data_IF_697483564082
#
_entry.id   IF_697483564082
#
_cell.length_a   1.000
_cell.length_b   1.000
_cell.length_c   1.000
_cell.angle_alpha   90.00
_cell.angle_beta   90.00
_cell.angle_gamma   90.00
#
_symmetry.space_group_name_H-M   'P 1'
#
loop_
_entity.id
_entity.type
_entity.pdbx_description
1 polymer ?
#
# COMPACT_ATOMS: atom_id res chain seq x y z
N UNK A 1 47.13 1.38 -41.64
CA UNK A 1 45.44 1.64 -41.13
C UNK A 1 45.39 0.42 -40.53
N UNK A 2 44.46 0.89 -39.00
CA UNK A 2 43.93 1.20 -38.24
C UNK A 2 42.98 0.06 -38.33
N UNK A 3 43.34 -0.43 -36.93
CA UNK A 3 42.54 -1.46 -35.53
C UNK A 3 41.24 -2.23 -35.85
N UNK A 4 41.20 -3.34 -35.28
CA UNK A 4 39.92 -3.48 -34.43
C UNK A 4 39.88 -4.87 -34.35
N UNK A 5 40.49 -5.82 -33.05
CA UNK A 5 40.31 -6.98 -32.62
C UNK A 5 39.71 -7.12 -31.38
N UNK A 6 40.27 -5.88 -30.43
CA UNK A 6 40.34 -6.67 -28.88
C UNK A 6 39.15 -5.59 -27.93
N UNK A 7 37.86 -5.80 -28.34
CA UNK A 7 36.90 -5.26 -28.20
C UNK A 7 35.41 -6.58 -27.47
N UNK A 8 36.18 -7.59 -27.09
CA UNK A 8 34.93 -8.96 -27.37
C UNK A 8 35.02 -9.09 -25.73
N UNK A 9 36.64 -9.67 -25.12
CA UNK A 9 36.53 -9.89 -23.88
C UNK A 9 36.07 -9.27 -22.69
N UNK A 10 37.20 -7.80 -22.55
CA UNK A 10 36.05 -6.68 -21.43
C UNK A 10 34.87 -6.28 -21.54
N UNK A 11 34.36 -6.29 -22.68
CA UNK A 11 33.01 -5.72 -22.83
C UNK A 11 32.00 -6.68 -22.25
N UNK A 12 32.24 -8.03 -22.88
CA UNK A 12 31.15 -9.39 -21.86
C UNK A 12 31.57 -9.58 -20.21
N UNK A 13 33.00 -9.51 -19.74
CA UNK A 13 32.54 -9.69 -18.30
C UNK A 13 32.41 -8.30 -17.67
N UNK A 14 32.27 -6.87 -18.53
CA UNK A 14 31.53 -5.52 -17.70
C UNK A 14 29.80 -5.75 -18.04
N UNK A 15 29.20 -6.26 -18.69
CA UNK A 15 28.27 -6.32 -18.83
C UNK A 15 27.51 -7.13 -18.00
N UNK A 16 28.10 -8.66 -17.72
CA UNK A 16 27.91 -9.60 -16.57
C UNK A 16 27.67 -9.16 -15.25
N UNK A 17 28.89 -8.12 -15.02
CA UNK A 17 28.51 -7.39 -13.98
C UNK A 17 27.72 -6.61 -13.71
N UNK A 18 27.14 -5.54 -14.69
CA UNK A 18 26.32 -4.59 -14.62
C UNK A 18 24.83 -5.33 -14.40
N UNK A 19 24.83 -6.44 -15.24
CA UNK A 19 23.67 -7.50 -14.83
C UNK A 19 23.39 -7.77 -13.39
N UNK A 20 24.09 -7.77 -12.41
CA UNK A 20 23.91 -8.03 -11.31
C UNK A 20 24.04 -6.96 -10.07
N UNK A 21 24.16 -5.61 -10.70
CA UNK A 21 23.84 -4.51 -10.17
C UNK A 21 22.35 -3.81 -10.47
N UNK A 22 21.52 -4.13 -11.45
CA UNK A 22 20.29 -4.02 -11.64
C UNK A 22 19.85 -4.63 -10.31
N UNK A 23 18.97 -3.40 -9.17
CA UNK A 23 18.34 -3.67 -8.38
C UNK A 23 17.69 -4.41 -8.94
N UNK A 24 16.94 -6.10 -8.48
CA UNK A 24 15.48 -6.18 -8.40
C UNK A 24 14.68 -5.92 -8.05
N UNK A 25 14.55 -4.59 -7.14
CA UNK A 25 13.87 -4.02 -6.22
C UNK A 25 12.48 -3.80 -7.28
N UNK A 26 11.81 -4.36 -7.97
CA UNK A 26 10.52 -4.50 -8.25
C UNK A 26 9.86 -3.66 -7.65
N UNK A 27 9.77 -2.40 -7.35
CA UNK A 27 9.06 -2.09 -5.88
C UNK A 27 7.22 -2.21 -5.78
N UNK A 28 6.79 -3.46 -5.30
CA UNK A 28 5.09 -3.57 -6.03
C UNK A 28 4.61 -2.98 -4.92
N UNK A 29 3.46 -2.21 -5.67
CA UNK A 29 2.50 -0.88 -5.08
C UNK A 29 2.23 -1.66 -3.74
N UNK A 30 2.17 -0.61 -2.63
CA UNK A 30 1.47 -0.91 -1.36
C UNK A 30 0.77 0.28 -1.05
N UNK A 31 0.26 0.37 -0.33
CA UNK A 31 -0.78 1.47 0.55
C UNK A 31 0.12 2.00 1.61
N UNK A 32 0.28 3.07 2.23
CA UNK A 32 0.51 3.18 3.68
C UNK A 32 0.12 4.05 4.02
N UNK A 33 -0.42 3.75 5.21
CA UNK A 33 -1.24 4.45 6.33
C UNK A 33 -1.02 5.33 6.94
N UNK A 34 -1.70 6.26 8.03
CA UNK A 34 -0.69 7.05 9.22
C UNK A 34 -0.83 6.53 10.60
N UNK A 35 -1.42 5.50 10.40
CA UNK A 35 -0.38 4.50 11.77
C UNK A 35 1.14 3.70 11.46
N UNK A 36 1.29 3.94 9.86
CA UNK A 36 2.46 3.21 9.56
C UNK A 36 2.54 1.74 8.91
N UNK A 37 1.12 1.11 9.12
CA UNK A 37 0.48 0.15 8.39
C UNK A 37 0.30 0.31 7.08
N UNK A 38 1.49 -1.15 6.31
CA UNK A 38 1.58 -1.47 4.68
C UNK A 38 0.56 -2.18 4.27
N UNK A 39 -0.29 -2.06 3.69
CA UNK A 39 -1.06 -3.02 2.55
C UNK A 39 -0.61 -3.10 1.48
N UNK A 40 -0.03 -4.01 0.32
CA UNK A 40 -0.30 -4.93 -0.37
C UNK A 40 -1.04 -4.12 -1.48
N UNK A 41 -1.32 -3.65 -2.55
CA UNK A 41 -2.02 -3.04 -3.35
C UNK A 41 -3.06 -4.19 -4.08
N UNK A 42 -2.41 -5.28 -4.00
CA UNK A 42 -2.97 -6.58 -4.22
C UNK A 42 -4.41 -7.16 -3.61
N UNK A 43 -3.62 -6.79 -1.89
CA UNK A 43 -4.90 -7.02 -1.03
C UNK A 43 -6.21 -6.28 -0.84
N UNK A 44 -5.51 -5.15 -0.97
CA UNK A 44 -6.58 -3.71 -0.83
C UNK A 44 -7.33 -3.96 -2.24
N UNK A 45 -6.91 -4.39 -3.46
CA UNK A 45 -7.36 -4.57 -4.86
C UNK A 45 -8.77 -5.93 -4.61
N UNK A 46 -8.89 -6.74 -3.90
CA UNK A 46 -9.46 -7.63 -3.46
C UNK A 46 -10.31 -7.25 -2.92
N UNK A 47 -10.46 -6.69 -1.66
CA UNK A 47 -11.14 -5.92 -0.91
C UNK A 47 -12.14 -4.67 -1.69
N UNK A 48 -11.74 -4.56 -2.45
CA UNK A 48 -12.06 -3.26 -3.41
C UNK A 48 -13.12 -4.38 -4.38
N UNK A 49 -12.63 -5.45 -4.73
CA UNK A 49 -13.53 -6.32 -5.93
C UNK A 49 -14.88 -6.96 -5.37
N UNK A 50 -14.78 -6.64 -3.42
CA UNK A 50 -15.82 -7.71 -2.74
C UNK A 50 -16.36 -6.80 -2.20
N UNK A 51 -16.63 -5.35 -2.23
CA UNK A 51 -16.85 -4.23 -1.95
C UNK A 51 -18.36 -3.81 -2.16
N UNK A 52 -19.45 -3.71 -1.65
CA UNK A 52 -20.82 -3.48 -1.65
C UNK A 52 -21.57 -2.05 -1.74
N UNK A 53 -22.38 -1.62 -1.76
CA UNK A 53 -23.18 -1.02 -1.20
C UNK A 53 -24.18 -1.04 -0.05
N UNK A 54 -24.44 -2.47 -0.17
CA UNK A 54 -24.83 -2.62 1.78
C UNK A 54 -24.03 -2.46 2.39
N UNK A 55 -22.42 -2.44 2.74
CA UNK A 55 -21.65 -2.35 3.34
C UNK A 55 -21.73 -1.25 3.91
N UNK A 56 -22.29 0.06 3.12
CA UNK A 56 -21.91 2.06 3.31
C UNK A 56 -22.98 1.83 4.97
N UNK A 57 -22.07 2.97 5.58
CA UNK A 57 -22.61 3.08 6.59
C UNK A 57 -22.89 4.36 7.22
N UNK A 58 -23.81 4.78 7.60
CA UNK A 58 -23.12 6.43 8.31
C UNK A 58 -22.12 6.73 8.94
N UNK A 59 -21.72 7.65 8.76
CA UNK A 59 -20.01 8.22 9.29
C UNK A 59 -18.79 7.61 8.53
N UNK A 60 -18.97 6.74 7.85
CA UNK A 60 -18.09 6.56 6.28
C UNK A 60 -17.62 8.38 5.35
N UNK A 61 -16.33 7.89 5.03
CA UNK A 61 -15.69 9.26 4.40
C UNK A 61 -16.79 9.41 2.91
N UNK A 62 -17.16 10.29 2.71
CA UNK A 62 -17.85 10.72 1.69
C UNK A 62 -17.23 9.91 0.21
N UNK A 63 -17.94 9.32 -0.81
CA UNK A 63 -16.44 8.74 -1.75
C UNK A 63 -16.18 10.33 -2.75
N UNK A 64 -14.79 9.77 -3.13
CA UNK A 64 -14.17 10.96 -4.28
C UNK A 64 -14.89 11.42 -5.22
N UNK A 65 -15.83 10.89 -5.62
CA UNK A 65 -16.85 10.86 -7.12
C UNK A 65 -17.96 11.49 -6.93
N UNK A 66 -18.33 11.72 -5.03
CA UNK A 66 -19.88 11.96 -5.03
C UNK A 66 -20.65 10.67 -5.19
N UNK A 67 -20.63 9.46 -6.07
CA UNK A 67 -21.26 8.40 -6.15
C UNK A 67 -20.80 7.30 -5.34
N UNK A 68 -21.46 6.04 -4.71
CA UNK A 68 -21.18 5.39 -3.84
C UNK A 68 -21.05 4.00 -4.96
N UNK A 69 -20.26 3.63 -4.73
CA UNK A 69 -19.64 2.22 -6.15
C UNK A 69 -20.01 0.78 -5.34
N UNK A 70 -19.34 1.15 -4.05
CA UNK A 70 -19.45 0.04 -2.42
C UNK A 70 -18.00 0.48 -1.73
N UNK A 71 -18.43 -0.41 -0.78
CA UNK A 71 -17.45 -0.31 0.45
C UNK A 71 -16.97 -1.92 0.99
N UNK A 72 -15.88 -1.85 1.65
CA UNK A 72 -15.55 -2.74 2.18
C UNK A 72 -14.46 -2.60 3.57
N UNK A 73 -14.90 -2.53 4.78
CA UNK A 73 -14.90 -2.67 6.16
C UNK A 73 -14.25 -3.41 6.70
N UNK A 74 -12.66 -3.47 7.28
CA UNK A 74 -12.05 -4.66 7.97
C UNK A 74 -10.87 -3.97 9.01
N UNK A 75 -10.78 -4.56 10.29
CA UNK A 75 -9.62 -4.64 10.80
C UNK A 75 -8.51 -5.03 11.08
N UNK A 76 -7.48 -3.81 11.56
CA UNK A 76 -6.55 -4.94 11.37
C UNK A 76 -5.98 -4.23 12.70
N UNK A 77 -5.27 -5.19 13.65
CA UNK A 77 -4.19 -4.59 14.54
C UNK A 77 -3.09 -3.25 14.74
N UNK A 78 -2.65 -2.34 15.07
CA UNK A 78 -1.72 -1.66 14.90
C UNK A 78 -0.72 -2.03 15.07
N UNK A 79 0.05 -2.23 13.81
CA UNK A 79 1.32 -2.18 14.17
C UNK A 79 2.38 -1.17 14.70
N UNK A 80 2.29 -1.06 15.99
CA UNK A 80 2.99 -0.27 17.15
C UNK A 80 4.33 -0.74 16.62
N UNK A 81 5.30 0.69 16.71
CA UNK A 81 6.86 0.21 16.67
C UNK A 81 6.92 -0.46 18.06
N UNK A 82 6.41 -1.26 18.54
CA UNK A 82 6.55 -1.81 19.86
C UNK A 82 6.20 -3.41 19.97
N UNK A 83 7.17 -4.24 19.39
CA UNK A 83 7.23 -5.31 19.98
C UNK A 83 6.55 -5.77 21.08
N UNK A 84 5.73 -6.90 20.60
CA UNK A 84 4.22 -6.94 21.67
C UNK A 84 4.62 -6.85 23.29
N UNK A 85 4.63 -5.75 23.96
CA UNK A 85 4.64 -5.81 25.23
C UNK A 85 3.47 -5.09 26.17
N UNK A 86 1.98 -5.81 26.53
CA UNK A 86 1.30 -5.35 27.47
C UNK A 86 2.40 -4.21 28.18
N UNK A 87 2.23 -3.10 27.97
CA UNK A 87 2.33 -2.29 29.53
C UNK A 87 1.49 -0.98 29.61
N UNK A 88 0.68 -1.31 30.41
CA UNK A 88 -0.07 -0.22 30.81
C UNK A 88 0.76 0.96 31.75
N UNK A 89 1.56 1.90 30.95
CA UNK A 89 2.28 3.29 31.40
C UNK A 89 1.53 4.30 30.54
N UNK A 90 0.77 5.41 31.29
CA UNK A 90 0.21 6.75 30.61
C UNK A 90 1.40 7.27 30.04
N UNK A 91 1.48 7.48 28.86
CA UNK A 91 2.96 8.37 28.28
C UNK A 91 1.44 9.58 27.48
N UNK A 92 1.89 10.43 27.74
CA UNK A 92 1.08 11.43 27.73
C UNK A 92 1.32 12.30 26.06
N UNK A 93 2.34 11.69 25.42
CA UNK A 93 3.04 12.57 24.13
C UNK A 93 2.53 11.34 22.76
N UNK A 94 1.97 10.27 22.86
CA UNK A 94 1.75 9.71 21.41
C UNK A 94 0.35 9.70 20.72
N UNK A 95 0.21 10.42 19.93
CA UNK A 95 -1.32 10.19 18.69
C UNK A 95 -1.79 9.22 19.15
N UNK A 96 -3.57 9.96 19.52
CA UNK A 96 -4.57 9.14 20.04
C UNK A 96 -4.78 7.73 19.17
N UNK A 97 -3.95 6.27 19.73
CA UNK A 97 -4.23 5.66 18.97
C UNK A 97 -5.79 4.66 19.31
N UNK A 98 -6.91 4.34 18.71
CA UNK A 98 -7.37 3.59 19.44
C UNK A 98 -7.47 2.86 20.73
N UNK A 99 -8.23 3.10 21.82
CA UNK A 99 -8.09 2.48 22.84
C UNK A 99 -8.07 1.04 22.59
N UNK A 100 -7.97 -0.03 21.84
CA UNK A 100 -8.09 -1.52 21.45
C UNK A 100 -6.64 -1.85 21.10
N UNK A 101 -5.71 -0.85 20.36
CA UNK A 101 -5.03 -1.12 19.47
C UNK A 101 -5.33 -1.72 18.61
N UNK A 102 -6.87 -1.53 18.30
CA UNK A 102 -6.98 -2.44 16.54
C UNK A 102 -7.75 -1.06 15.50
N UNK A 103 -7.37 -0.83 14.44
CA UNK A 103 -7.40 0.03 13.40
C UNK A 103 -8.54 -0.17 12.57
N UNK A 104 -9.75 0.85 12.41
CA UNK A 104 -10.77 0.31 11.44
C UNK A 104 -10.17 0.55 9.89
N UNK A 105 -10.56 -0.29 9.22
CA UNK A 105 -10.10 0.68 7.66
C UNK A 105 -11.19 0.44 6.58
N UNK A 106 -11.13 1.41 6.44
CA UNK A 106 -12.47 1.42 4.55
C UNK A 106 -11.89 1.15 3.46
N UNK A 107 -12.22 0.28 2.56
CA UNK A 107 -11.63 0.36 1.18
C UNK A 107 -13.28 0.84 0.37
N UNK A 108 -12.92 1.64 -0.22
CA UNK A 108 -14.14 2.95 -1.67
C UNK A 108 -13.48 2.27 -2.70
N UNK A 109 -14.40 1.59 -3.59
CA UNK A 109 -14.41 1.67 -4.91
C UNK A 109 -15.10 2.82 -5.31
N UNK A 110 -14.86 3.50 -6.22
CA UNK A 110 -15.54 4.86 -7.02
C UNK A 110 -15.46 4.49 -8.37
N UNK A 111 -15.35 3.47 -9.36
CA UNK A 111 -15.35 3.23 -10.68
C UNK A 111 -14.84 1.91 -10.75
N UNK A 112 -14.95 0.79 -11.50
CA UNK A 112 -14.34 -0.17 -12.26
C UNK A 112 -13.10 -0.28 -12.27
N UNK A 113 -12.72 -1.17 -11.85
CA UNK A 113 -11.04 -1.95 -11.71
C UNK A 113 -10.10 -0.59 -12.14
N UNK A 114 -8.67 0.33 -11.79
CA UNK A 114 -8.87 -0.42 -10.18
C UNK A 114 -8.63 1.04 -9.20
N UNK A 115 -9.97 1.20 -9.66
CA UNK A 115 -10.22 3.20 -8.82
C UNK A 115 -10.68 2.65 -7.57
N UNK A 116 -9.75 2.16 -6.66
CA UNK A 116 -9.98 2.56 -5.28
C UNK A 116 -9.23 3.08 -4.30
N UNK A 117 -9.92 3.55 -2.94
CA UNK A 117 -9.17 4.15 -1.95
C UNK A 117 -9.29 3.52 -0.55
N UNK A 118 -7.74 3.40 0.16
CA UNK A 118 -8.28 2.82 1.48
C UNK A 118 -8.00 4.11 2.45
N UNK A 119 -9.13 4.18 3.57
CA UNK A 119 -9.13 4.93 4.15
C UNK A 119 -8.79 4.37 6.29
N UNK A 120 -8.23 5.23 6.68
CA UNK A 120 -7.97 4.47 8.47
C UNK A 120 -8.81 5.44 9.26
N UNK A 121 -9.33 4.82 10.14
CA UNK A 121 -10.14 5.59 11.43
C UNK A 121 -9.01 5.93 12.34
N UNK A 122 -8.96 7.00 12.67
CA UNK A 122 -8.03 7.80 13.48
C UNK A 122 -8.73 7.99 14.73
N UNK A 123 -9.63 6.80 14.84
CA UNK A 123 -10.91 7.14 16.25
C UNK A 123 -11.15 8.09 16.40
N UNK A 124 -10.91 9.73 15.28
CA UNK A 124 -12.08 10.77 15.80
C UNK A 124 -12.36 10.95 14.33
N UNK A 125 -11.75 10.55 12.96
CA UNK A 125 -12.10 10.84 11.58
C UNK A 125 -11.34 9.94 10.79
N UNK A 126 -12.00 9.73 9.48
CA UNK A 126 -10.87 8.69 8.48
C UNK A 126 -10.11 9.52 7.76
N UNK A 127 -8.79 8.87 7.65
CA UNK A 127 -7.50 9.89 7.00
C UNK A 127 -7.16 8.78 5.92
N UNK A 128 -7.04 9.16 4.49
CA UNK A 128 -6.93 8.31 3.39
C UNK A 128 -5.03 7.77 3.36
N UNK A 129 -4.88 6.62 2.97
CA UNK A 129 -3.85 5.60 3.07
C UNK A 129 -3.46 6.19 1.57
N UNK A 130 -1.68 6.72 1.94
CA UNK A 130 -0.69 6.93 0.42
C UNK A 130 -0.50 6.03 -0.49
N UNK A 131 -0.82 5.72 -1.86
CA UNK A 131 -0.26 4.98 -2.84
C UNK A 131 1.04 5.06 -2.78
N UNK A 132 1.77 4.34 -2.81
CA UNK A 132 3.73 4.19 -2.77
C UNK A 132 4.24 2.94 -3.87
N UNK A 133 5.35 3.15 -4.21
CA UNK A 133 5.82 1.93 -4.95
C UNK A 133 5.55 2.91 -6.49
N UNK A 134 6.37 1.62 -7.32
CA UNK A 134 6.31 1.90 -8.76
C UNK A 134 6.06 1.42 -9.54
N UNK A 135 5.26 1.56 -10.98
CA UNK A 135 4.37 0.60 -11.76
C UNK A 135 5.23 -0.13 -12.82
N UNK A 136 6.30 -0.53 -12.46
CA UNK A 136 7.04 -1.69 -13.76
C UNK A 136 7.37 -2.66 -13.27
N UNK A 137 5.36 -3.33 -13.58
CA UNK A 137 4.96 -4.69 -13.78
C UNK A 137 5.54 -4.98 -15.53
N UNK A 138 6.24 -5.56 -15.64
CA UNK A 138 6.78 -6.16 -16.69
C UNK A 138 5.95 -7.53 -17.25
N UNK A 139 4.84 -8.11 -16.48
CA UNK A 139 4.20 -8.95 -16.58
C UNK A 139 2.31 -8.88 -16.94
N UNK A 140 1.94 -8.02 -17.28
CA UNK A 140 0.63 -7.62 -18.06
C UNK A 140 0.70 -8.03 -19.49
N UNK A 141 0.32 -9.30 -19.95
CA UNK A 141 0.48 -9.64 -21.37
C UNK A 141 -0.90 -8.50 -22.08
N UNK A 142 -1.12 -7.56 -23.57
CA UNK A 142 -1.84 -7.41 -23.95
C UNK A 142 -2.83 -8.00 -24.48
#
# INVERSE_FOLDING_TARGET
>A
MRQMKFLNAALTAALAGLSLLAPTAYGRRYLECNSGEIFPFSQIREYGMDASLDFTREGDPDPPTGEWFGVYGFTSPAKDGSESSYSFELALTKKLLPRSGIIDYLVQSFSDYPYFTLHEFTGTKWEKCILKGSYLDATEPL
#
